data_IF_138680005032
#
_entry.id   IF_138680005032
#
_cell.length_a   1.000
_cell.length_b   1.000
_cell.length_c   1.000
_cell.angle_alpha   90.00
_cell.angle_beta   90.00
_cell.angle_gamma   90.00
#
_symmetry.space_group_name_H-M   'P 1'
#
loop_
_entity.id
_entity.type
_entity.pdbx_description
1 polymer ?
#
# COMPACT_ATOMS: atom_id res chain seq x y z
N UNK A 1 4.83 -23.40 25.86
CA UNK A 1 3.70 -23.95 24.45
C UNK A 1 3.45 -21.91 23.92
N UNK A 2 3.91 -22.27 22.77
CA UNK A 2 3.67 -20.24 22.34
C UNK A 2 2.26 -20.60 21.77
N UNK A 3 1.62 -19.18 22.48
CA UNK A 3 0.13 -18.86 21.88
C UNK A 3 0.19 -18.47 21.06
N UNK A 4 0.06 -19.10 20.02
CA UNK A 4 -0.78 -18.02 18.52
C UNK A 4 -1.27 -16.78 19.21
N UNK A 5 -0.56 -15.89 18.67
CA UNK A 5 -1.17 -14.63 18.61
C UNK A 5 -1.76 -14.31 17.70
N UNK A 6 -3.51 -14.56 17.68
CA UNK A 6 -4.37 -14.43 16.51
C UNK A 6 -3.86 -13.09 15.58
N UNK A 7 -3.62 -13.40 14.98
CA UNK A 7 -3.68 -12.25 13.92
C UNK A 7 -4.76 -10.82 13.94
N UNK A 8 -4.56 -9.84 14.60
CA UNK A 8 -5.46 -8.98 14.34
C UNK A 8 -6.37 -9.18 13.15
N UNK A 9 -7.66 -8.66 12.98
CA UNK A 9 -8.20 -8.73 11.78
C UNK A 9 -7.43 -7.79 11.09
N UNK A 10 -7.12 -7.87 9.86
CA UNK A 10 -6.56 -7.03 9.01
C UNK A 10 -7.72 -6.90 8.14
N UNK A 11 -8.26 -5.82 8.20
CA UNK A 11 -9.52 -5.11 7.91
C UNK A 11 -10.66 -4.39 8.10
N UNK A 12 -10.33 -4.00 9.05
CA UNK A 12 -11.48 -3.64 10.52
C UNK A 12 -10.93 -2.20 10.93
N UNK A 13 -9.58 -1.39 10.58
CA UNK A 13 -9.15 -0.17 11.11
C UNK A 13 -9.73 0.47 9.74
N UNK A 14 -10.04 1.79 9.46
CA UNK A 14 -9.81 3.01 8.27
C UNK A 14 -8.68 3.17 8.05
N UNK A 15 -7.43 2.94 8.22
CA UNK A 15 -5.74 2.84 7.96
C UNK A 15 -5.70 1.11 7.18
N UNK A 16 -6.69 -0.20 7.36
CA UNK A 16 -6.46 -0.74 6.72
C UNK A 16 -7.45 -1.07 5.13
N UNK A 17 -8.51 -0.03 5.55
CA UNK A 17 -8.97 0.06 4.57
C UNK A 17 -8.61 1.49 3.60
N UNK A 18 -7.74 2.05 4.25
CA UNK A 18 -6.90 2.88 3.52
C UNK A 18 -6.16 2.71 2.61
N UNK A 19 -5.31 1.43 3.11
CA UNK A 19 -4.35 0.79 2.47
C UNK A 19 -4.81 -0.35 1.57
N UNK A 20 -5.93 -0.98 1.33
CA UNK A 20 -6.56 -1.59 0.82
C UNK A 20 -7.09 -0.94 -0.38
N UNK A 21 -7.71 0.30 -0.37
CA UNK A 21 -7.95 1.34 -1.57
C UNK A 21 -6.54 1.86 -2.21
N UNK A 22 -5.38 2.06 -1.70
CA UNK A 22 -4.87 2.61 -1.81
C UNK A 22 -3.68 1.46 -3.04
N UNK A 23 -3.63 0.33 -2.44
CA UNK A 23 -3.26 -0.95 -3.36
C UNK A 23 -4.67 -1.20 -4.60
N UNK A 24 -5.26 -0.57 -4.56
CA UNK A 24 -6.50 -1.42 -5.59
C UNK A 24 -6.32 -0.17 -6.94
N UNK A 25 -5.88 1.01 -5.87
CA UNK A 25 -5.39 2.68 -7.14
C UNK A 25 -4.21 2.37 -8.03
N UNK A 26 -2.79 1.39 -7.10
CA UNK A 26 -2.16 1.26 -7.97
C UNK A 26 -2.10 0.12 -8.82
N UNK A 27 -2.73 -1.01 -8.53
CA UNK A 27 -3.31 -1.79 -9.75
C UNK A 27 -3.88 -1.25 -10.86
N UNK A 28 -4.66 -0.27 -10.74
CA UNK A 28 -5.03 0.40 -11.98
C UNK A 28 -4.44 1.42 -12.45
N UNK A 29 -3.35 2.08 -11.37
CA UNK A 29 -2.46 2.98 -12.56
C UNK A 29 -1.86 1.88 -13.48
N UNK A 30 -1.44 0.57 -12.70
CA UNK A 30 -0.35 -0.18 -13.21
C UNK A 30 -0.76 -0.57 -14.69
N UNK A 31 -2.46 -1.36 -14.69
CA UNK A 31 -2.67 -1.76 -15.90
C UNK A 31 -3.03 -0.63 -16.87
N UNK A 32 -3.53 0.51 -16.42
CA UNK A 32 -3.59 1.80 -17.61
C UNK A 32 -2.14 2.43 -18.06
N UNK A 33 -1.03 1.95 -17.58
CA UNK A 33 0.12 2.42 -18.03
C UNK A 33 0.48 0.75 -19.02
N UNK A 34 0.09 -0.60 -18.54
CA UNK A 34 0.77 -1.36 -19.38
C UNK A 34 -0.69 -1.43 -20.83
N UNK A 35 -1.28 -1.00 -20.43
CA UNK A 35 -2.35 -0.64 -21.58
C UNK A 35 -1.75 0.03 -22.30
N UNK A 36 -1.80 1.27 -22.14
CA UNK A 36 -1.09 2.53 -23.24
C UNK A 36 0.14 2.20 -23.88
N UNK A 37 1.07 1.58 -22.89
CA UNK A 37 2.44 1.05 -23.59
C UNK A 37 2.30 0.33 -24.73
N UNK A 38 0.91 -0.76 -24.88
CA UNK A 38 0.75 -1.83 -25.77
C UNK A 38 0.01 -1.06 -26.88
N UNK A 39 -0.80 0.04 -26.73
CA UNK A 39 -1.58 1.13 -27.65
C UNK A 39 -0.16 1.74 -28.40
N UNK A 40 0.31 2.45 -27.84
CA UNK A 40 1.72 3.48 -28.15
C UNK A 40 2.21 2.42 -29.01
N UNK A 41 2.87 1.16 -28.72
CA UNK A 41 3.52 0.14 -29.56
C UNK A 41 3.43 -0.04 -30.48
N UNK A 42 2.08 -0.63 -30.57
CA UNK A 42 1.05 -0.48 -31.63
C UNK A 42 0.81 0.79 -33.18
N UNK A 43 0.77 1.77 -32.58
CA UNK A 43 0.86 2.78 -32.94
C UNK A 43 2.08 3.32 -33.86
N UNK A 44 3.34 3.19 -33.03
CA UNK A 44 4.57 3.10 -33.68
C UNK A 44 5.21 2.28 -34.59
N UNK A 45 4.62 1.18 -34.58
CA UNK A 45 4.65 -0.02 -35.40
C UNK A 45 3.86 -0.32 -36.87
N UNK A 46 2.61 0.07 -36.31
CA UNK A 46 1.88 -0.18 -37.80
C UNK A 46 1.27 1.09 -38.48
N UNK A 47 1.75 2.28 -37.55
CA UNK A 47 1.55 3.47 -38.70
C UNK A 47 2.97 3.56 -39.81
N UNK A 48 2.07 3.90 -41.00
CA UNK A 48 3.44 4.40 -41.81
C UNK A 48 4.11 5.57 -41.58
N UNK A 49 5.32 5.65 -42.06
CA UNK A 49 6.17 6.52 -41.49
C UNK A 49 6.07 8.16 -41.92
N UNK A 50 5.07 7.68 -43.60
CA UNK A 50 4.06 9.41 -43.90
C UNK A 50 3.57 9.98 -42.92
N UNK A 51 2.41 8.73 -41.96
CA UNK A 51 1.61 9.58 -41.38
C UNK A 51 2.43 9.70 -39.58
N UNK A 52 3.51 9.35 -39.37
CA UNK A 52 4.53 9.44 -38.48
C UNK A 52 4.87 10.39 -38.29
N UNK A 53 4.80 12.01 -38.91
CA UNK A 53 4.76 13.09 -38.68
C UNK A 53 4.32 13.98 -37.81
N UNK A 54 4.94 15.35 -37.75
CA UNK A 54 4.24 16.58 -37.19
C UNK A 54 3.57 15.99 -35.70
N UNK A 55 2.10 16.30 -35.94
CA UNK A 55 1.28 16.26 -34.63
C UNK A 55 1.31 14.54 -34.33
N UNK A 56 1.22 13.83 -35.07
CA UNK A 56 1.16 12.83 -34.66
C UNK A 56 2.23 12.09 -33.67
N UNK A 57 3.65 12.50 -34.52
CA UNK A 57 4.79 11.83 -33.93
C UNK A 57 5.14 12.62 -32.14
N UNK A 58 4.46 13.75 -32.13
CA UNK A 58 4.69 14.57 -31.19
C UNK A 58 3.19 13.68 -30.06
N UNK A 59 2.09 13.29 -30.54
CA UNK A 59 1.66 12.52 -29.59
C UNK A 59 1.79 11.59 -29.13
N UNK A 60 2.48 10.83 -30.14
CA UNK A 60 3.68 9.27 -29.90
C UNK A 60 4.79 9.61 -28.30
N UNK A 61 5.57 10.52 -28.92
CA UNK A 61 6.12 11.27 -28.15
C UNK A 61 5.93 11.41 -26.61
N UNK A 62 4.56 12.39 -26.38
CA UNK A 62 4.43 12.77 -25.51
C UNK A 62 3.36 11.60 -24.60
N UNK A 63 3.08 10.17 -25.40
CA UNK A 63 2.64 8.92 -24.78
C UNK A 63 3.21 7.95 -24.32
N UNK A 64 4.67 8.19 -24.72
CA UNK A 64 5.42 7.22 -24.18
C UNK A 64 6.83 8.09 -22.78
N UNK A 65 6.15 9.31 -22.82
CA UNK A 65 6.59 10.43 -21.66
C UNK A 65 5.50 10.16 -20.45
N UNK A 66 4.55 9.92 -20.83
CA UNK A 66 3.31 9.23 -20.24
C UNK A 66 3.02 8.48 -19.22
N UNK A 67 3.56 7.61 -20.03
CA UNK A 67 3.80 6.01 -20.00
C UNK A 67 4.79 5.72 -18.91
N UNK A 68 5.60 6.66 -19.37
CA UNK A 68 7.09 6.02 -18.55
C UNK A 68 6.91 6.87 -16.41
N UNK A 69 5.67 8.61 -16.46
CA UNK A 69 5.12 8.85 -15.40
C UNK A 69 4.10 8.05 -14.69
N UNK A 70 3.49 7.06 -15.60
CA UNK A 70 2.55 6.30 -14.94
C UNK A 70 3.22 5.36 -14.31
N UNK A 71 4.09 4.22 -15.21
CA UNK A 71 4.81 3.25 -14.42
C UNK A 71 5.11 4.00 -12.79
N UNK A 72 6.45 4.93 -13.17
CA UNK A 72 7.45 5.32 -11.87
C UNK A 72 6.25 5.63 -10.97
N UNK A 73 4.70 6.55 -10.96
CA UNK A 73 3.90 6.22 -10.05
C UNK A 73 2.73 5.38 -9.59
N UNK A 74 3.00 4.62 -9.86
CA UNK A 74 2.51 2.80 -9.88
C UNK A 74 3.28 2.26 -9.00
N UNK A 75 5.06 2.47 -9.21
CA UNK A 75 6.44 2.23 -8.63
C UNK A 75 6.28 2.69 -6.92
N UNK A 76 6.07 4.01 -6.85
CA UNK A 76 5.92 4.74 -5.76
C UNK A 76 5.03 4.72 -4.92
N UNK A 77 3.71 4.39 -5.43
CA UNK A 77 2.36 3.93 -4.89
C UNK A 77 2.94 2.66 -3.88
N UNK A 78 3.14 1.41 -4.65
CA UNK A 78 3.57 0.37 -4.13
C UNK A 78 4.64 0.49 -3.08
N UNK A 79 5.46 1.07 -3.34
CA UNK A 79 6.33 1.96 -2.25
C UNK A 79 5.54 2.16 -0.65
N UNK A 80 4.89 3.44 -0.94
CA UNK A 80 3.95 3.65 0.26
C UNK A 80 3.19 2.58 0.78
N UNK A 81 2.60 1.64 0.32
CA UNK A 81 1.28 0.73 0.41
C UNK A 81 2.37 -0.16 1.22
N UNK A 82 3.27 -0.18 0.91
CA UNK A 82 4.68 -1.19 1.82
C UNK A 82 4.80 -0.93 3.00
N UNK A 83 5.35 0.26 3.06
CA UNK A 83 5.43 1.36 4.36
C UNK A 83 4.10 1.36 5.56
N UNK A 84 2.90 1.63 4.71
CA UNK A 84 1.84 1.70 5.35
C UNK A 84 1.59 0.59 6.06
N UNK A 85 1.67 -0.61 5.20
CA UNK A 85 1.66 -2.02 5.77
C UNK A 85 2.02 -2.23 7.07
N UNK A 86 3.38 -1.84 7.45
CA UNK A 86 4.26 -2.43 7.68
C UNK A 86 4.42 -1.52 9.24
N UNK A 87 3.99 0.01 9.29
CA UNK A 87 3.31 1.11 10.81
C UNK A 87 1.90 0.19 11.12
N UNK A 88 1.33 -0.33 10.24
CA UNK A 88 0.33 -1.02 10.77
C UNK A 88 0.69 -2.01 11.52
N UNK A 89 1.20 -3.15 11.00
CA UNK A 89 1.83 -4.08 11.85
C UNK A 89 2.68 -3.85 13.00
N UNK A 90 3.24 -2.47 12.98
CA UNK A 90 4.15 -2.50 14.01
C UNK A 90 2.95 -1.64 15.07
N UNK A 91 2.23 -0.77 14.76
CA UNK A 91 1.06 -0.53 15.75
C UNK A 91 -0.25 -1.25 16.51
N UNK A 92 -0.21 -2.53 15.58
CA UNK A 92 -0.99 -3.95 16.31
C UNK A 92 -0.02 -4.50 17.27
N UNK A 93 1.28 -4.91 17.06
CA UNK A 93 2.49 -5.23 17.92
C UNK A 93 2.38 -4.17 19.64
N UNK A 94 2.82 -3.07 19.59
CA UNK A 94 2.86 -2.26 20.04
C UNK A 94 1.54 -1.86 21.27
N UNK A 95 0.03 -1.92 20.35
CA UNK A 95 -0.67 -2.41 21.01
C UNK A 95 -1.02 -3.41 22.07
N UNK A 96 -0.72 -4.82 21.34
CA UNK A 96 -0.90 -5.81 22.30
C UNK A 96 0.33 -5.78 23.63
N UNK A 97 1.93 -5.62 22.96
CA UNK A 97 2.59 -5.45 24.31
C UNK A 97 2.09 -4.17 25.65
N UNK A 98 0.84 -2.89 24.94
CA UNK A 98 1.24 -1.98 26.13
C UNK A 98 -0.73 -2.84 26.60
N UNK A 99 -0.98 -3.66 26.10
CA UNK A 99 -2.26 -3.90 26.60
C UNK A 99 -1.92 -4.78 27.87
N UNK A 100 -1.39 -5.80 27.19
CA UNK A 100 -0.08 -7.18 28.45
C UNK A 100 0.11 -6.50 29.10
N UNK A 101 0.99 -5.21 29.17
CA UNK A 101 1.55 -4.45 30.50
C UNK A 101 0.54 -3.98 31.19
N UNK A 102 -0.65 -3.48 30.73
CA UNK A 102 -1.09 -2.80 31.30
C UNK A 102 -2.40 -3.96 32.45
N UNK A 103 -2.66 -5.13 31.70
CA UNK A 103 -3.09 -5.87 32.70
C UNK A 103 -2.18 -6.27 33.76
N UNK A 104 -1.18 -6.59 33.26
CA UNK A 104 0.07 -7.04 34.70
C UNK A 104 0.19 -5.90 35.58
N UNK A 105 0.02 -4.74 35.25
CA UNK A 105 -0.17 -3.36 36.21
C UNK A 105 -1.10 -3.82 37.30
N UNK A 106 -2.78 -3.61 36.34
CA UNK A 106 -3.56 -4.01 37.03
C UNK A 106 -3.61 -5.08 38.32
N UNK A 107 -3.01 -6.03 37.39
CA UNK A 107 -3.19 -8.00 38.77
C UNK A 107 -1.98 -6.77 39.82
N UNK A 108 -0.81 -6.61 39.35
CA UNK A 108 -0.11 -6.31 40.92
C UNK A 108 -0.54 -4.94 41.39
N UNK A 109 -1.13 -4.38 41.22
CA UNK A 109 -1.87 -2.85 41.62
C UNK A 109 -3.16 -4.03 42.57
N UNK A 110 -3.89 -4.58 42.48
CA UNK A 110 -4.96 -5.65 42.87
C UNK A 110 -3.99 -6.19 44.31
N UNK A 111 -3.22 -6.63 43.77
CA UNK A 111 -2.22 -7.50 45.29
C UNK A 111 -1.54 -6.97 45.89
N UNK A 112 -1.24 -5.84 45.49
CA UNK A 112 -0.98 -4.60 47.00
C UNK A 112 -1.80 -4.36 47.37
N UNK A 113 -2.98 -4.19 47.01
CA UNK A 113 -4.47 -3.62 47.57
C UNK A 113 -4.95 -4.36 48.74
N UNK A 114 -4.83 -6.27 48.05
CA UNK A 114 -5.12 -7.19 48.93
C UNK A 114 -3.92 -7.36 50.13
N UNK A 115 -2.83 -7.06 50.47
CA UNK A 115 -1.84 -7.42 51.17
C UNK A 115 -1.72 -5.83 52.09
N UNK A 116 -2.20 -4.95 52.01
CA UNK A 116 -2.39 -3.55 52.55
C UNK A 116 -3.05 -3.31 53.65
N UNK A 117 -4.47 -4.28 53.70
CA UNK A 117 -5.76 -4.29 54.42
C UNK A 117 -5.62 -5.34 55.62
N UNK A 118 -4.88 -5.71 55.94
CA UNK A 118 -4.19 -6.90 56.75
C UNK A 118 -3.49 -6.25 58.16
#
# INVERSE_FOLDING_TARGET
MAGQRKNAPRGRTPLDRTLEKSEQVAADVQRASDNLAVVNTVLEQELPEEVQVGEVAQAIEHTSQLEEKLAKSAEKLAEVNAALSEEIEKRLEAAAERDESQALAKKLKAEIRADGDD
#
